data_IF_753424029546
#
_entry.id   IF_753424029546
#
_cell.length_a   1.000
_cell.length_b   1.000
_cell.length_c   1.000
_cell.angle_alpha   90.00
_cell.angle_beta   90.00
_cell.angle_gamma   90.00
#
_symmetry.space_group_name_H-M   'P 1'
#
loop_
_entity.id
_entity.type
_entity.pdbx_description
1 polymer ?
#
# COMPACT_ATOMS: atom_id res chain seq x y z
N UNK A 1 0.30 -2.02 -20.94
CA UNK A 1 -0.53 -2.93 -20.28
C UNK A 1 -0.95 -2.73 -19.14
N UNK A 2 -2.34 -3.45 -18.50
CA UNK A 2 -2.18 -3.09 -17.04
C UNK A 2 -1.76 -4.28 -16.54
N UNK A 3 -1.00 -4.22 -15.10
CA UNK A 3 -0.86 -5.50 -14.66
C UNK A 3 -1.59 -6.38 -13.76
N UNK A 4 -1.57 -8.07 -14.07
CA UNK A 4 -2.33 -8.59 -13.51
C UNK A 4 -1.83 -8.84 -12.58
N UNK A 5 -2.71 -9.56 -10.93
CA UNK A 5 -2.13 -10.28 -9.97
C UNK A 5 -3.31 -11.11 -9.79
N UNK A 6 -2.84 -12.67 -9.92
CA UNK A 6 -3.28 -13.76 -10.17
C UNK A 6 -3.52 -14.25 -8.24
N UNK A 7 -4.98 -14.42 -8.52
CA UNK A 7 -5.00 -14.87 -6.70
C UNK A 7 -5.49 -16.55 -6.64
N UNK A 8 -5.03 -17.54 -6.50
CA UNK A 8 -4.94 -18.95 -6.16
C UNK A 8 -5.56 -19.37 -4.40
N UNK A 9 -6.44 -18.98 -4.02
CA UNK A 9 -6.92 -18.68 -2.57
C UNK A 9 -8.08 -19.42 -2.60
N UNK A 10 -8.36 -20.21 -2.09
CA UNK A 10 -10.18 -20.91 -1.84
C UNK A 10 -10.80 -20.01 -0.78
N UNK A 11 -10.24 -19.66 0.16
CA UNK A 11 -10.76 -18.84 1.32
C UNK A 11 -11.08 -17.49 0.54
N UNK A 12 -12.87 -16.77 0.60
CA UNK A 12 -13.14 -15.51 -0.09
C UNK A 12 -13.08 -14.04 0.94
N UNK A 13 -12.43 -14.41 2.21
CA UNK A 13 -12.54 -13.62 2.94
C UNK A 13 -11.02 -12.79 2.64
N UNK A 14 -10.03 -13.49 2.53
CA UNK A 14 -8.92 -12.54 1.44
C UNK A 14 -9.51 -11.92 0.56
N UNK A 15 -9.71 -12.06 -0.39
CA UNK A 15 -10.15 -11.35 -1.54
C UNK A 15 -10.35 -9.68 -1.47
N UNK A 16 -11.53 -9.49 -0.64
CA UNK A 16 -11.87 -8.67 -0.41
C UNK A 16 -11.09 -7.39 0.52
N UNK A 17 -10.04 -7.79 0.91
CA UNK A 17 -8.88 -6.64 1.31
C UNK A 17 -8.03 -7.54 0.38
N UNK A 18 -7.62 -7.64 -0.53
CA UNK A 18 -6.80 -7.96 -1.97
C UNK A 18 -7.11 -6.90 -2.98
N UNK A 19 -8.58 -7.38 -3.22
CA UNK A 19 -9.13 -5.84 -4.27
C UNK A 19 -9.31 -4.85 -3.34
N UNK A 20 -9.60 -4.48 -2.44
CA UNK A 20 -9.40 -3.07 -1.62
C UNK A 20 -8.10 -2.41 -2.02
N UNK A 21 -7.24 -2.86 -1.97
CA UNK A 21 -5.64 -2.33 -1.97
C UNK A 21 -5.39 -2.19 -3.25
N UNK A 22 -5.39 -3.59 -4.34
CA UNK A 22 -4.64 -3.62 -5.73
C UNK A 22 -5.67 -3.34 -6.67
N UNK A 23 -6.93 -3.34 -6.64
CA UNK A 23 -7.98 -2.21 -7.44
C UNK A 23 -7.68 -0.53 -7.67
N UNK A 24 -6.86 -0.12 -6.47
CA UNK A 24 -6.20 0.96 -7.03
C UNK A 24 -5.00 1.52 -7.61
N UNK A 25 -4.02 0.43 -7.47
CA UNK A 25 -3.27 0.34 -8.46
C UNK A 25 -3.00 -0.49 -9.60
N UNK A 26 -3.88 0.35 -10.43
CA UNK A 26 -3.71 -0.25 -11.81
C UNK A 26 -3.47 -2.13 -12.34
N UNK A 27 -4.13 -3.01 -11.01
CA UNK A 27 -3.53 -4.19 -11.47
C UNK A 27 -5.23 -4.90 -11.48
N UNK A 28 -5.03 -6.11 -12.44
CA UNK A 28 -6.17 -6.47 -12.70
C UNK A 28 -6.15 -7.75 -12.23
N UNK A 29 -7.03 -8.10 -11.04
CA UNK A 29 -7.26 -9.63 -10.51
C UNK A 29 -7.98 -10.47 -11.07
N UNK A 30 -6.73 -11.45 -11.46
CA UNK A 30 -7.71 -13.07 -11.68
C UNK A 30 -7.41 -12.99 -10.80
N UNK A 31 -8.44 -14.58 -10.43
CA UNK A 31 -8.89 -15.62 -9.23
C UNK A 31 -8.82 -17.04 -9.95
N UNK A 32 -8.19 -17.98 -9.11
CA UNK A 32 -7.76 -19.36 -9.26
C UNK A 32 -8.51 -20.07 -8.25
N UNK A 33 -9.36 -21.31 -8.38
CA UNK A 33 -10.08 -21.66 -6.95
C UNK A 33 -9.11 -22.78 -6.79
N UNK A 34 -8.42 -23.40 -7.76
CA UNK A 34 -7.21 -24.82 -7.18
C UNK A 34 -6.34 -24.64 -8.51
N UNK A 35 -5.22 -25.40 -8.49
CA UNK A 35 -3.98 -25.43 -9.13
C UNK A 35 -3.70 -25.18 -10.50
N UNK A 36 -4.67 -26.11 -11.20
CA UNK A 36 -5.19 -26.06 -12.57
C UNK A 36 -5.44 -25.36 -13.02
N UNK A 37 -6.74 -24.65 -12.57
CA UNK A 37 -7.15 -22.93 -12.97
C UNK A 37 -5.91 -22.07 -13.07
N UNK A 38 -5.20 -21.59 -11.42
CA UNK A 38 -4.16 -21.15 -11.38
C UNK A 38 -3.24 -21.64 -12.67
N UNK A 39 -2.49 -22.48 -13.30
CA UNK A 39 -1.69 -23.01 -13.88
C UNK A 39 -2.26 -22.17 -15.33
N UNK A 40 -3.70 -22.60 -15.84
CA UNK A 40 -4.53 -21.98 -16.95
C UNK A 40 -4.09 -20.33 -17.06
N UNK A 41 -4.11 -19.50 -16.23
CA UNK A 41 -4.25 -18.33 -15.55
C UNK A 41 -3.04 -17.56 -15.54
N UNK A 42 -2.16 -18.38 -15.17
CA UNK A 42 -0.75 -18.28 -15.58
C UNK A 42 -0.10 -17.73 -16.91
N UNK A 43 -0.39 -19.22 -17.47
CA UNK A 43 0.00 -18.88 -19.43
C UNK A 43 -0.73 -17.88 -19.92
N UNK A 44 -2.18 -18.30 -20.10
CA UNK A 44 -2.88 -17.13 -20.54
C UNK A 44 -2.76 -16.16 -20.46
N UNK A 45 -2.32 -14.94 -19.17
CA UNK A 45 -3.05 -13.80 -18.81
C UNK A 45 -1.74 -13.39 -18.15
N UNK A 46 -0.66 -13.94 -18.01
CA UNK A 46 0.51 -13.38 -17.89
C UNK A 46 0.83 -12.90 -16.54
N UNK A 47 0.24 -13.39 -15.12
CA UNK A 47 0.04 -12.43 -13.89
C UNK A 47 1.78 -12.09 -13.55
N UNK A 48 2.07 -10.71 -13.35
CA UNK A 48 3.11 -10.08 -12.44
C UNK A 48 3.29 -10.69 -10.95
N UNK A 49 2.63 -11.17 -10.69
CA UNK A 49 2.56 -11.66 -8.84
C UNK A 49 1.12 -12.65 -9.00
N UNK A 50 1.26 -13.81 -7.91
CA UNK A 50 0.72 -14.31 -7.64
C UNK A 50 0.91 -14.93 -5.94
N UNK A 51 -0.29 -14.67 -5.62
CA UNK A 51 -0.68 -15.16 -4.20
C UNK A 51 -1.21 -17.09 -4.16
N UNK A 52 -0.76 -17.33 -4.34
CA UNK A 52 -0.90 -19.00 -3.35
C UNK A 52 -1.20 -19.63 -2.35
N UNK A 53 -2.42 -20.11 -1.95
CA UNK A 53 -2.53 -21.05 -0.70
C UNK A 53 -2.15 -22.01 -0.53
N UNK A 54 -1.34 -22.39 0.96
CA UNK A 54 -0.07 -23.62 0.79
C UNK A 54 -1.44 -24.76 0.91
N UNK A 55 -2.53 -24.61 0.90
CA UNK A 55 -3.43 -25.92 0.85
C UNK A 55 -4.36 -25.62 -0.68
N UNK A 56 -3.91 -25.03 -1.68
CA UNK A 56 -4.41 -25.13 -2.69
C UNK A 56 -4.54 -26.32 -3.47
N UNK A 57 -5.93 -26.88 -3.93
CA UNK A 57 -6.48 -27.91 -4.50
C UNK A 57 -5.37 -28.09 -6.02
N UNK A 58 -5.46 -29.64 -5.95
CA UNK A 58 -5.32 -30.92 -5.53
C UNK A 58 -4.04 -31.19 -5.05
N UNK A 59 -2.80 -30.09 -5.01
CA UNK A 59 -1.42 -30.93 -4.51
C UNK A 59 -0.59 -30.10 -4.02
N UNK A 60 -1.36 -28.86 -3.32
CA UNK A 60 -0.54 -28.11 -2.50
C UNK A 60 0.01 -26.80 -3.27
N UNK A 61 -0.55 -25.35 -2.43
CA UNK A 61 0.15 -24.45 -2.97
C UNK A 61 1.98 -24.37 -3.34
N UNK A 62 2.59 -25.07 -2.19
CA UNK A 62 3.98 -25.50 -2.56
C UNK A 62 4.48 -26.53 -3.59
N UNK A 63 3.58 -27.34 -3.90
CA UNK A 63 4.15 -28.26 -5.23
C UNK A 63 3.72 -27.04 -6.80
N UNK A 64 2.58 -26.89 -6.51
CA UNK A 64 1.96 -25.47 -7.67
C UNK A 64 3.27 -24.59 -7.88
N UNK A 65 3.88 -23.69 -6.42
CA UNK A 65 5.25 -23.11 -6.88
C UNK A 65 6.16 -23.06 -7.40
N UNK A 66 6.48 -24.81 -6.98
CA UNK A 66 7.81 -25.93 -7.35
C UNK A 66 7.69 -26.16 -9.18
N UNK A 67 6.38 -26.21 -9.50
CA UNK A 67 6.27 -26.76 -10.93
C UNK A 67 6.11 -25.20 -11.81
N UNK A 68 5.84 -23.79 -11.07
CA UNK A 68 5.97 -22.89 -11.85
C UNK A 68 7.65 -22.58 -12.14
N UNK A 69 8.33 -22.85 -10.76
CA UNK A 69 9.70 -22.21 -10.89
C UNK A 69 10.67 -23.29 -11.75
N UNK A 70 10.06 -24.37 -12.00
CA UNK A 70 11.00 -25.33 -12.26
C UNK A 70 10.60 -24.76 -14.48
N UNK A 71 9.50 -24.14 -14.67
CA UNK A 71 9.46 -23.95 -16.05
C UNK A 71 10.13 -22.76 -16.20
N UNK A 72 10.28 -22.85 -17.73
CA UNK A 72 11.27 -22.02 -18.78
C UNK A 72 10.53 -20.30 -18.90
N UNK A 73 9.27 -21.03 -18.93
CA UNK A 73 8.38 -19.66 -19.71
C UNK A 73 7.54 -19.08 -18.30
N UNK A 74 7.46 -19.57 -16.93
CA UNK A 74 6.44 -19.61 -16.10
C UNK A 74 7.09 -18.36 -15.18
N UNK A 75 8.69 -19.04 -14.85
CA UNK A 75 9.36 -19.35 -13.45
C UNK A 75 9.47 -17.74 -13.59
N UNK A 76 9.22 -16.60 -14.29
CA UNK A 76 9.48 -14.84 -14.00
C UNK A 76 7.99 -14.20 -13.02
N UNK A 77 7.14 -15.35 -13.20
CA UNK A 77 5.85 -14.39 -12.25
C UNK A 77 6.39 -14.84 -10.70
N UNK A 78 6.10 -13.89 -9.86
CA UNK A 78 6.24 -14.12 -8.26
C UNK A 78 5.97 -14.71 -7.88
N UNK A 79 5.99 -14.99 -6.91
CA UNK A 79 4.89 -16.02 -6.33
C UNK A 79 5.07 -15.71 -4.62
N UNK A 80 4.05 -15.37 -3.76
CA UNK A 80 3.90 -15.12 -2.57
C UNK A 80 2.82 -16.44 -2.29
N UNK A 81 3.84 -17.09 -1.16
CA UNK A 81 2.84 -18.19 -0.57
C UNK A 81 2.37 -18.22 0.87
N UNK A 82 0.83 -18.39 0.71
CA UNK A 82 0.25 -17.92 1.96
C UNK A 82 0.17 -19.25 2.85
N UNK A 83 0.22 -19.17 4.09
CA UNK A 83 0.37 -20.48 5.08
C UNK A 83 0.07 -19.71 6.08
N UNK A 84 -0.10 -20.76 6.83
CA UNK A 84 -0.84 -20.86 8.81
C UNK A 84 -0.02 -20.86 9.34
N UNK A 85 0.19 -19.74 10.09
CA UNK A 85 1.56 -19.25 11.28
C UNK A 85 2.42 -20.75 11.78
N UNK A 86 1.53 -21.87 12.21
CA UNK A 86 2.18 -22.85 12.10
C UNK A 86 2.92 -23.89 10.73
N UNK A 87 2.55 -23.55 10.34
CA UNK A 87 3.28 -24.05 9.20
C UNK A 87 4.38 -23.39 8.22
N UNK A 88 4.67 -21.91 8.59
CA UNK A 88 5.52 -21.50 8.10
C UNK A 88 6.88 -21.70 8.11
N UNK A 89 8.22 -22.99 9.18
CA UNK A 89 8.88 -23.31 9.29
C UNK A 89 9.02 -24.47 8.21
N UNK A 90 8.06 -24.57 7.80
CA UNK A 90 7.53 -26.17 7.47
C UNK A 90 8.42 -26.59 6.67
N UNK A 91 9.35 -27.94 5.85
CA UNK A 91 10.10 -28.08 4.60
C UNK A 91 9.26 -28.05 3.54
N UNK A 92 7.63 -28.18 3.26
CA UNK A 92 7.12 -27.55 2.07
C UNK A 92 7.20 -26.60 2.09
N UNK A 93 7.30 -25.10 2.61
CA UNK A 93 7.43 -24.14 2.36
C UNK A 93 8.91 -23.72 2.06
N UNK A 94 9.72 -24.34 2.67
CA UNK A 94 11.53 -24.30 2.51
C UNK A 94 11.74 -24.79 0.80
N UNK A 95 10.98 -25.66 0.30
CA UNK A 95 10.93 -26.26 -0.65
C UNK A 95 10.56 -25.89 -1.55
N UNK A 96 8.97 -24.82 -1.26
CA UNK A 96 8.22 -24.60 -2.16
C UNK A 96 8.80 -23.92 -3.61
N UNK A 97 9.76 -23.04 -3.34
CA UNK A 97 10.61 -21.80 -4.43
C UNK A 97 9.77 -20.89 -4.48
N UNK A 98 8.63 -20.33 -3.43
CA UNK A 98 8.39 -19.36 -3.77
C UNK A 98 9.26 -18.40 -3.20
N UNK A 99 8.92 -17.03 -4.04
CA UNK A 99 9.90 -15.58 -3.68
C UNK A 99 9.69 -14.88 -2.56
N UNK A 100 8.37 -15.29 -1.72
CA UNK A 100 7.73 -15.15 -0.46
C UNK A 100 7.15 -16.34 0.11
N UNK A 101 7.54 -16.18 1.33
CA UNK A 101 6.12 -16.72 2.46
C UNK A 101 5.47 -15.73 3.47
N UNK A 102 4.38 -15.92 3.65
CA UNK A 102 3.93 -14.94 4.32
C UNK A 102 2.42 -15.68 5.47
N UNK A 103 2.53 -15.61 6.46
CA UNK A 103 1.99 -16.59 7.64
C UNK A 103 0.78 -15.70 8.18
N UNK A 104 -0.34 -16.53 7.75
CA UNK A 104 -2.04 -15.82 8.21
C UNK A 104 -2.34 -16.72 10.01
N UNK A 105 -2.70 -15.58 10.20
CA UNK A 105 -2.65 -14.17 10.14
C UNK A 105 -2.34 -13.12 9.71
N UNK A 106 -1.98 -12.71 8.47
CA UNK A 106 -1.08 -11.24 7.93
C UNK A 106 -1.45 -10.43 8.98
N UNK A 107 -0.25 -9.31 9.34
CA UNK A 107 -0.76 -7.91 8.88
C UNK A 107 -0.42 -7.74 7.92
N UNK A 108 -1.26 -7.02 7.34
CA UNK A 108 -1.61 -6.59 6.15
C UNK A 108 -0.29 -5.65 5.10
N UNK A 109 0.47 -4.91 6.38
CA UNK A 109 1.77 -4.76 6.06
C UNK A 109 2.73 -5.37 5.43
N UNK A 110 2.74 -6.54 6.31
CA UNK A 110 3.69 -7.92 5.59
C UNK A 110 3.60 -8.33 4.31
N UNK A 111 2.13 -7.90 3.56
CA UNK A 111 2.03 -8.65 2.83
C UNK A 111 1.83 -7.31 1.34
N UNK A 112 1.64 -6.23 2.01
CA UNK A 112 1.74 -5.16 0.93
C UNK A 112 3.40 -4.86 1.32
N UNK A 113 4.36 -4.85 1.79
CA UNK A 113 5.54 -4.79 1.74
C UNK A 113 6.49 -6.15 1.10
N UNK A 114 6.03 -7.26 1.13
CA UNK A 114 6.43 -8.21 0.44
C UNK A 114 6.13 -7.98 -0.79
N UNK A 115 4.93 -7.87 -1.38
CA UNK A 115 4.22 -7.72 -3.00
C UNK A 115 4.72 -6.57 -3.69
N UNK A 116 5.12 -5.23 -3.03
CA UNK A 116 5.70 -4.17 -3.65
C UNK A 116 7.47 -4.60 -3.77
N UNK A 117 8.03 -5.25 -2.81
CA UNK A 117 9.71 -5.64 -3.25
C UNK A 117 9.65 -6.37 -4.16
N UNK A 118 8.88 -7.30 -4.37
CA UNK A 118 8.77 -8.50 -5.06
C UNK A 118 8.59 -7.45 -6.87
N UNK A 119 7.65 -6.89 -7.08
CA UNK A 119 6.76 -6.09 -8.02
C UNK A 119 7.72 -5.02 -7.98
N UNK A 120 8.74 -4.12 -7.43
CA UNK A 120 10.17 -3.59 -7.57
C UNK A 120 8.85 -1.96 -7.38
N UNK A 121 7.96 -2.31 -6.60
CA UNK A 121 6.98 -0.99 -7.01
C UNK A 121 7.46 0.14 -5.65
N UNK A 122 7.66 1.24 -5.80
CA UNK A 122 7.88 2.70 -4.67
C UNK A 122 7.47 2.18 -3.54
N UNK A 123 7.84 2.47 -2.43
CA UNK A 123 7.43 2.49 -1.02
C UNK A 123 6.90 3.36 -0.84
N UNK A 124 5.02 3.78 -0.44
CA UNK A 124 4.69 5.10 -0.55
C UNK A 124 4.79 5.28 1.41
N UNK A 125 5.76 4.31 1.77
CA UNK A 125 5.45 4.93 3.00
C UNK A 125 6.61 5.17 3.63
N UNK A 126 8.16 5.01 2.96
CA UNK A 126 9.77 4.64 3.06
C UNK A 126 10.41 5.40 2.31
N UNK A 127 10.11 5.48 0.91
CA UNK A 127 10.77 5.83 0.14
C UNK A 127 10.13 7.51 -0.90
N UNK A 128 9.24 8.02 -0.57
CA UNK A 128 8.59 9.23 -0.73
C UNK A 128 9.29 10.06 -0.13
N UNK A 129 10.56 10.67 -0.53
CA UNK A 129 10.64 11.96 -0.28
C UNK A 129 10.05 12.73 0.40
N UNK A 130 10.04 13.59 1.65
CA UNK A 130 9.51 14.60 2.61
C UNK A 130 9.68 15.78 1.68
N UNK A 131 9.10 17.14 1.19
CA UNK A 131 9.86 17.57 1.41
C UNK A 131 9.31 18.69 2.69
N UNK A 132 10.07 19.65 3.59
CA UNK A 132 9.69 20.38 4.22
C UNK A 132 8.50 21.67 4.21
N UNK A 133 7.53 21.48 3.63
CA UNK A 133 6.46 22.22 2.56
C UNK A 133 5.60 22.64 3.95
N UNK A 134 5.54 23.61 4.51
CA UNK A 134 4.56 24.46 4.69
C UNK A 134 3.15 24.78 4.15
N UNK A 135 2.10 24.28 4.02
CA UNK A 135 1.09 24.96 3.69
C UNK A 135 -0.66 25.00 4.08
N UNK A 136 -1.26 26.18 4.11
CA UNK A 136 -2.00 26.52 4.75
C UNK A 136 -3.16 24.57 4.02
N UNK A 137 -3.96 24.54 5.42
CA UNK A 137 -5.19 23.36 4.82
C UNK A 137 -6.21 23.62 5.75
N UNK A 138 -7.44 22.66 5.35
CA UNK A 138 -8.33 22.28 6.05
C UNK A 138 -8.98 20.99 5.96
N UNK A 139 -9.66 20.65 7.29
CA UNK A 139 -9.73 19.23 7.62
C UNK A 139 -10.80 19.52 8.67
N UNK A 140 -11.58 18.06 8.23
CA UNK A 140 -12.92 17.48 8.84
C UNK A 140 -12.51 16.48 9.24
N UNK A 141 -13.38 15.46 10.05
CA UNK A 141 -14.00 14.46 10.22
C UNK A 141 -14.72 13.62 9.62
N UNK A 142 -14.72 12.46 8.95
CA UNK A 142 -15.60 12.01 8.21
C UNK A 142 -16.77 11.26 8.91
N UNK A 143 -18.19 10.92 8.71
CA UNK A 143 -18.38 11.54 7.65
C UNK A 143 -19.24 13.13 7.48
N UNK A 144 -19.35 13.35 9.01
CA UNK A 144 -19.99 14.51 9.92
C UNK A 144 -18.88 15.43 10.48
N UNK A 145 -18.23 16.65 9.94
CA UNK A 145 -17.88 17.60 11.28
C UNK A 145 -17.72 18.93 10.31
N UNK A 146 -17.30 19.89 11.17
CA UNK A 146 -16.67 21.17 10.54
C UNK A 146 -15.19 20.93 10.25
N UNK A 147 -15.48 21.93 9.55
CA UNK A 147 -13.39 22.61 8.83
C UNK A 147 -12.75 23.01 9.94
N UNK A 148 -11.98 22.23 10.43
CA UNK A 148 -11.18 22.86 11.31
C UNK A 148 -9.84 23.33 9.95
N UNK A 149 -8.73 24.55 10.78
CA UNK A 149 -7.78 25.13 9.89
C UNK A 149 -6.41 24.41 10.89
N UNK A 150 -5.32 24.56 9.50
CA UNK A 150 -4.14 23.87 10.01
C UNK A 150 -3.30 23.85 8.68
N UNK A 151 -1.88 23.34 9.26
CA UNK A 151 -0.67 23.56 8.27
C UNK A 151 -0.05 22.59 8.25
N UNK A 152 0.90 21.80 6.97
CA UNK A 152 1.44 20.89 7.11
C UNK A 152 2.94 21.38 7.36
N UNK A 153 3.75 20.63 8.36
CA UNK A 153 4.80 20.46 8.14
C UNK A 153 5.92 19.59 7.34
N UNK A 154 5.12 18.70 6.81
CA UNK A 154 5.88 18.36 5.49
C UNK A 154 4.96 17.77 4.56
N UNK A 155 5.21 17.26 3.43
CA UNK A 155 4.42 16.63 2.80
C UNK A 155 5.04 15.76 1.54
N UNK A 156 4.41 14.46 0.99
CA UNK A 156 4.89 13.69 0.35
C UNK A 156 3.47 13.30 -0.71
N UNK A 157 4.22 11.93 -1.52
CA UNK A 157 3.21 11.60 -2.15
C UNK A 157 1.97 10.39 -1.30
N UNK A 158 2.97 9.73 -0.10
CA UNK A 158 2.08 9.06 0.00
C UNK A 158 1.27 9.65 1.93
N UNK A 159 1.67 11.31 2.21
CA UNK A 159 1.12 11.61 3.59
C UNK A 159 1.91 12.68 3.82
N UNK A 160 1.17 13.45 4.58
CA UNK A 160 1.82 14.83 5.15
C UNK A 160 1.65 14.66 6.60
N UNK A 161 2.53 15.61 7.38
CA UNK A 161 2.11 16.04 9.00
C UNK A 161 1.45 17.38 9.12
N UNK A 162 0.59 17.25 9.40
CA UNK A 162 -0.50 17.86 9.80
C UNK A 162 -0.74 19.35 11.30
N UNK A 163 -0.11 19.97 11.52
CA UNK A 163 0.00 20.89 12.40
C UNK A 163 -1.47 21.69 12.77
N UNK A 164 -2.88 21.34 13.94
CA UNK A 164 -3.55 22.10 14.10
C UNK A 164 -4.12 21.83 15.66
N UNK A 165 -5.03 22.84 15.78
CA UNK A 165 -5.31 22.63 16.89
C UNK A 165 -6.61 21.12 17.82
N UNK A 166 -7.38 20.53 16.54
CA UNK A 166 -8.09 19.68 16.86
C UNK A 166 -7.75 18.66 16.56
N UNK A 167 -7.38 17.28 17.29
CA UNK A 167 -6.63 16.24 17.21
C UNK A 167 -7.50 15.03 17.08
N UNK A 168 -7.46 14.49 16.32
CA UNK A 168 -8.86 13.01 16.00
C UNK A 168 -7.72 11.61 16.15
N UNK A 169 -8.92 10.80 17.09
CA UNK A 169 -7.74 9.48 16.99
C UNK A 169 -7.42 9.21 16.06
N UNK A 170 -6.02 7.96 15.95
CA UNK A 170 -5.65 7.34 15.15
C UNK A 170 -6.82 6.33 14.53
N UNK A 171 -6.64 6.39 13.09
CA UNK A 171 -7.41 5.49 12.27
C UNK A 171 -8.72 6.08 11.47
N UNK A 172 -9.10 7.32 12.46
CA UNK A 172 -9.95 8.81 11.88
C UNK A 172 -9.67 8.54 10.19
N UNK A 173 -10.81 8.59 9.57
CA UNK A 173 -10.71 9.29 8.42
C UNK A 173 -11.33 10.65 8.22
N UNK A 174 -10.26 11.37 7.72
CA UNK A 174 -10.75 13.34 7.39
C UNK A 174 -10.80 13.48 5.58
N UNK A 175 -11.31 14.18 5.85
CA UNK A 175 -11.10 15.15 4.17
C UNK A 175 -10.30 16.37 4.65
N UNK A 176 -9.49 16.25 3.38
CA UNK A 176 -8.20 17.31 3.71
C UNK A 176 -7.95 18.12 2.54
N UNK A 177 -8.21 19.36 2.58
CA UNK A 177 -7.92 20.52 1.36
C UNK A 177 -6.90 21.35 1.63
N UNK A 178 -5.93 20.86 0.53
CA UNK A 178 -4.64 21.39 0.88
C UNK A 178 -4.52 22.89 0.29
N UNK A 179 -4.43 23.87 0.26
CA UNK A 179 -3.73 24.83 -0.45
C UNK A 179 -2.38 25.04 -0.75
N UNK A 180 -2.27 24.63 -2.34
CA UNK A 180 -1.42 24.26 -2.87
C UNK A 180 -0.80 25.79 -3.32
N UNK A 181 -1.95 26.88 -3.64
CA UNK A 181 -1.66 28.01 -4.52
C UNK A 181 -0.32 28.86 -4.77
N UNK A 182 -0.04 28.94 -3.71
CA UNK A 182 1.11 30.04 -3.19
C UNK A 182 2.30 29.14 -3.47
N UNK A 183 2.28 27.69 -4.35
CA UNK A 183 3.78 27.32 -4.71
C UNK A 183 3.05 26.46 -6.08
N UNK A 184 2.14 27.25 -6.65
CA UNK A 184 1.97 26.71 -7.86
C UNK A 184 1.12 25.95 -8.22
N UNK A 185 0.78 25.19 -7.14
CA UNK A 185 -0.44 24.18 -7.51
C UNK A 185 -1.64 24.32 -7.43
N UNK A 186 -2.93 23.58 -7.50
CA UNK A 186 -4.06 23.68 -7.05
C UNK A 186 -4.46 23.87 -6.00
N UNK A 187 -5.96 23.94 -5.37
CA UNK A 187 -6.28 23.25 -4.48
C UNK A 187 -6.53 21.74 -4.58
N UNK A 188 -6.17 21.36 -3.95
CA UNK A 188 -6.06 19.61 -3.40
C UNK A 188 -6.95 19.39 -2.59
N UNK A 189 -8.50 18.46 -2.56
CA UNK A 189 -9.10 17.78 -1.96
C UNK A 189 -8.80 16.36 -1.67
N UNK A 190 -8.67 15.60 -0.94
CA UNK A 190 -8.00 14.54 -0.72
C UNK A 190 -8.89 13.67 0.97
N UNK A 191 -8.83 12.34 0.34
CA UNK A 191 -9.88 11.69 1.81
C UNK A 191 -7.82 11.13 2.74
N UNK A 192 -7.77 11.15 3.38
CA UNK A 192 -6.58 10.69 4.90
C UNK A 192 -7.35 9.91 5.79
N UNK A 193 -6.27 9.43 6.48
CA UNK A 193 -6.45 8.41 7.72
C UNK A 193 -5.19 8.55 8.75
N UNK A 194 -5.74 9.20 9.97
CA UNK A 194 -4.74 9.30 10.62
C UNK A 194 -3.63 7.70 11.25
N UNK A 195 -2.61 8.42 10.87
CA UNK A 195 -1.41 7.21 10.89
C UNK A 195 -1.36 7.08 12.39
N UNK A 196 -0.43 8.61 13.18
CA UNK A 196 -0.40 8.42 13.94
C UNK A 196 -0.68 9.98 14.32
N UNK A 197 -0.64 9.98 16.05
CA UNK A 197 -0.78 11.42 16.62
C UNK A 197 -0.09 12.16 17.64
N UNK A 198 0.82 13.06 17.79
CA UNK A 198 1.78 13.88 18.53
C UNK A 198 0.52 14.85 19.19
N UNK A 199 0.33 14.07 20.82
CA UNK A 199 -0.42 15.09 21.65
C UNK A 199 0.47 15.89 22.26
N UNK A 200 0.12 17.13 22.53
CA UNK A 200 1.10 17.44 24.03
C UNK A 200 1.22 17.02 25.53
N UNK A 201 0.47 16.27 25.68
CA UNK A 201 1.05 15.15 26.69
C UNK A 201 2.05 14.31 26.31
N UNK A 202 2.27 13.96 24.96
CA UNK A 202 2.62 12.63 24.86
C UNK A 202 3.34 12.56 23.70
N UNK A 203 3.69 13.16 23.19
CA UNK A 203 4.89 13.46 21.76
C UNK A 203 5.54 12.08 21.43
N UNK A 204 5.06 11.45 20.60
CA UNK A 204 5.30 9.81 20.08
C UNK A 204 6.32 10.02 19.44
N UNK A 205 6.82 11.41 18.53
CA UNK A 205 7.89 12.09 17.70
C UNK A 205 8.37 13.16 18.09
N UNK A 206 9.27 13.15 19.13
CA UNK A 206 10.07 14.40 19.89
C UNK A 206 9.90 15.58 18.60
N UNK A 207 10.76 15.11 17.41
CA UNK A 207 10.91 16.15 16.44
C UNK A 207 10.08 16.35 15.74
N UNK A 208 9.11 16.44 16.43
CA UNK A 208 7.43 16.88 15.24
C UNK A 208 6.55 17.85 16.23
N UNK A 209 6.28 18.74 16.10
CA UNK A 209 5.31 19.81 17.04
C UNK A 209 4.06 18.49 17.15
N UNK A 210 2.96 19.35 18.11
CA UNK A 210 1.11 18.88 18.40
C UNK A 210 0.54 18.56 16.74
N UNK A 211 0.23 17.59 16.65
CA UNK A 211 -0.13 17.26 15.37
C UNK A 211 -0.82 16.16 14.71
N UNK A 212 -1.01 15.81 13.52
CA UNK A 212 -1.27 14.28 13.16
C UNK A 212 -0.37 14.11 11.90
N UNK A 213 0.22 13.19 11.61
CA UNK A 213 0.81 11.99 10.64
C UNK A 213 -0.42 11.38 9.94
N UNK A 214 -1.02 12.13 8.48
CA UNK A 214 -1.84 11.50 7.75
C UNK A 214 -1.26 10.78 6.88
N UNK A 215 -1.95 9.61 6.39
CA UNK A 215 -1.73 8.59 4.86
C UNK A 215 -2.93 9.06 4.49
N UNK A 216 -2.74 9.66 2.73
CA UNK A 216 -3.38 10.27 1.66
C UNK A 216 -3.78 8.73 1.30
N UNK A 217 -5.22 8.70 1.06
CA UNK A 217 -5.62 7.56 0.56
C UNK A 217 -6.64 7.30 -0.81
N UNK A 218 -7.11 8.65 -1.24
CA UNK A 218 -7.60 8.49 -2.80
C UNK A 218 -7.41 9.63 -3.43
N UNK A 219 -6.06 9.54 -3.71
CA UNK A 219 -5.50 10.51 -4.73
C UNK A 219 -5.57 9.86 -6.06
N UNK A 220 -6.07 10.95 -6.84
CA UNK A 220 -6.18 10.70 -8.12
C UNK A 220 -4.82 10.53 -8.87
N UNK A 221 -4.42 9.59 -9.77
CA UNK A 221 -3.54 9.97 -10.54
C UNK A 221 -2.65 11.08 -11.36
N UNK A 222 -3.41 11.65 -11.19
CA UNK A 222 -2.95 13.44 -12.16
C UNK A 222 -2.69 14.25 -10.43
N UNK A 223 -3.53 14.16 -9.38
CA UNK A 223 -2.87 14.33 -7.97
C UNK A 223 -1.51 14.30 -7.57
N UNK A 224 -1.45 12.76 -7.86
CA UNK A 224 -0.12 12.37 -7.13
C UNK A 224 0.66 12.79 -8.19
N UNK A 225 0.70 12.70 -9.59
CA UNK A 225 1.99 13.09 -10.15
C UNK A 225 2.19 15.14 -9.84
N UNK A 226 1.18 15.50 -9.85
CA UNK A 226 1.34 16.98 -9.35
C UNK A 226 2.10 17.20 -8.20
N UNK A 227 1.56 16.73 -7.21
CA UNK A 227 2.16 16.34 -6.03
C UNK A 227 3.77 15.32 -5.39
N UNK A 228 3.73 14.67 -6.64
CA UNK A 228 5.17 14.26 -6.74
C UNK A 228 6.40 15.55 -7.58
N UNK A 229 5.80 16.21 -8.63
CA UNK A 229 6.07 17.25 -9.23
C UNK A 229 6.86 18.50 -8.09
N UNK A 230 5.81 18.86 -7.43
CA UNK A 230 5.79 20.12 -6.07
C UNK A 230 6.64 19.42 -5.11
N UNK A 231 7.09 18.14 -4.52
CA UNK A 231 7.34 17.75 -3.89
C UNK A 231 9.16 17.79 -4.15
N UNK A 232 9.13 16.93 -5.47
CA UNK A 232 10.54 17.22 -6.39
C UNK A 232 11.57 18.34 -6.31
N UNK A 233 10.27 19.56 -6.64
CA UNK A 233 10.72 20.86 -7.25
C UNK A 233 11.58 21.36 -5.14
N UNK A 234 10.83 21.20 -4.55
CA UNK A 234 11.21 21.72 -2.76
C UNK A 234 12.22 21.11 -2.65
N UNK A 235 12.70 19.74 -3.20
CA UNK A 235 13.96 19.26 -2.55
C UNK A 235 15.01 19.20 -3.38
N UNK A 236 14.76 19.68 -4.64
CA UNK A 236 15.76 20.37 -5.43
C UNK A 236 16.10 21.45 -5.42
N UNK A 237 15.37 22.43 -4.64
CA UNK A 237 15.61 24.31 -4.27
C UNK A 237 16.74 23.56 -2.71
N UNK A 238 17.97 24.55 -2.92
CA UNK A 238 19.11 24.62 -2.28
C UNK A 238 18.52 25.48 -1.11
N UNK A 239 18.18 25.19 -0.05
CA UNK A 239 17.97 25.73 0.82
C UNK A 239 18.55 27.04 1.29
N UNK A 240 17.72 28.26 1.36
CA UNK A 240 18.72 29.20 1.27
C UNK A 240 18.88 30.21 2.88
#
# INVERSE_FOLDING_TARGET
MARKILIAIPEEDFLDRVEGFFGREEFILVRARDGEQAWRLIEEEDPVLAFVSLHLPPDGGDAFCRRIKKDFLLRHTRLILLVQASEEDSERCRESGADAIVSLPADWTTLLDSSRRLLNLPDPGRLAPRAPLSVPLRYRRLPEGEFECGTTANVSTGGLFLQGDVLYPRDSRLEVVLDLTACGGPLLSVTARVAWVNHPEWLRKPQFPCGMGLELLDLSLHDLARLETLVSQYLSSPSS
#
